data_IF_073052170306
#
_entry.id   IF_073052170306
#
_cell.length_a   1.000
_cell.length_b   1.000
_cell.length_c   1.000
_cell.angle_alpha   90.00
_cell.angle_beta   90.00
_cell.angle_gamma   90.00
#
_symmetry.space_group_name_H-M   'P 1'
#
loop_
_entity.id
_entity.type
_entity.pdbx_description
1 polymer ?
#
# COMPACT_ATOMS: atom_id res chain seq x y z
N UNK A 1 17.97 -31.67 -1.77
CA UNK A 1 18.04 -30.56 -1.83
C UNK A 1 19.68 -30.09 -1.81
N UNK A 2 19.98 -29.28 -2.77
CA UNK A 2 21.39 -28.53 -2.78
C UNK A 2 21.22 -27.44 -1.85
N UNK A 3 21.92 -27.63 -0.35
CA UNK A 3 21.68 -26.85 1.17
C UNK A 3 22.00 -25.41 0.63
N UNK A 4 23.13 -25.17 -0.58
CA UNK A 4 23.24 -23.83 -1.24
C UNK A 4 21.83 -22.94 -1.80
N UNK A 5 20.79 -23.81 -2.28
CA UNK A 5 19.51 -23.75 -2.94
C UNK A 5 19.03 -23.23 -1.66
N UNK A 6 18.79 -23.78 -0.22
CA UNK A 6 18.43 -23.62 0.31
C UNK A 6 18.65 -21.86 1.15
N UNK A 7 19.69 -21.92 1.10
CA UNK A 7 20.55 -20.44 1.77
C UNK A 7 20.25 -19.09 0.82
N UNK A 8 20.22 -19.71 -0.56
CA UNK A 8 19.75 -18.60 -2.00
C UNK A 8 18.28 -18.20 -1.71
N UNK A 9 17.38 -19.45 -1.48
CA UNK A 9 16.25 -18.98 -0.99
C UNK A 9 15.18 -18.13 0.04
N UNK A 10 16.29 -18.51 1.05
CA UNK A 10 15.92 -17.36 2.28
C UNK A 10 16.96 -16.23 1.76
N UNK A 11 17.94 -16.01 1.39
CA UNK A 11 18.79 -14.71 1.51
C UNK A 11 17.73 -13.84 0.48
N UNK A 12 17.30 -14.72 -0.65
CA UNK A 12 16.04 -14.00 -1.43
C UNK A 12 14.97 -13.48 -0.72
N UNK A 13 14.59 -14.52 0.63
CA UNK A 13 13.12 -13.62 0.98
C UNK A 13 13.57 -12.31 2.42
N UNK A 14 15.46 -12.33 2.64
CA UNK A 14 15.36 -11.43 3.04
C UNK A 14 15.34 -10.34 2.73
N UNK A 15 15.62 -10.35 1.27
CA UNK A 15 16.07 -9.28 0.00
C UNK A 15 13.94 -8.24 -0.35
N UNK A 16 12.87 -9.34 -0.06
CA UNK A 16 11.90 -9.13 -0.62
C UNK A 16 11.25 -8.34 0.27
N UNK A 17 11.42 -8.46 1.59
CA UNK A 17 11.35 -7.04 2.26
C UNK A 17 11.69 -5.70 1.82
N UNK A 18 12.65 -5.64 1.03
CA UNK A 18 13.08 -4.29 -0.18
C UNK A 18 12.65 -4.12 -1.39
N UNK A 19 11.49 -4.97 -1.65
CA UNK A 19 11.08 -5.02 -3.55
C UNK A 19 10.74 -3.31 -3.54
N UNK A 20 11.08 -2.87 -4.54
CA UNK A 20 11.17 -1.24 -5.20
C UNK A 20 9.71 -1.57 -5.02
N UNK A 21 9.41 0.07 -5.00
CA UNK A 21 7.74 0.56 -5.18
C UNK A 21 7.75 0.53 -6.58
N UNK A 22 7.15 -0.83 -7.13
CA UNK A 22 6.31 -0.48 -8.30
C UNK A 22 5.38 0.40 -9.23
N UNK A 23 4.88 1.23 -8.61
CA UNK A 23 4.48 2.56 -8.43
C UNK A 23 4.57 3.68 -8.81
N UNK A 24 6.27 3.51 -8.75
CA UNK A 24 6.90 4.95 -8.97
C UNK A 24 6.43 6.26 -9.72
N UNK A 25 6.06 5.21 -11.10
CA UNK A 25 5.23 6.38 -12.09
C UNK A 25 4.29 7.03 -11.77
N UNK A 26 3.27 6.33 -10.74
CA UNK A 26 1.69 6.94 -10.13
C UNK A 26 2.26 7.93 -9.82
N UNK A 27 3.06 7.47 -8.53
CA UNK A 27 3.60 8.22 -7.02
C UNK A 27 3.76 9.52 -7.88
N UNK A 28 5.13 9.39 -8.64
CA UNK A 28 5.71 10.72 -9.36
C UNK A 28 4.22 11.72 -10.12
N UNK A 29 3.54 11.11 -10.98
CA UNK A 29 2.50 11.89 -11.70
C UNK A 29 1.48 12.29 -10.53
N UNK A 30 1.22 11.55 -9.26
CA UNK A 30 0.54 12.14 -8.27
C UNK A 30 1.14 13.45 -7.76
N UNK A 31 2.40 13.49 -7.52
CA UNK A 31 3.10 13.95 -6.55
C UNK A 31 3.11 15.78 -7.53
N UNK A 32 3.40 15.42 -9.07
CA UNK A 32 3.60 16.41 -9.85
C UNK A 32 1.71 17.14 -9.90
N UNK A 33 1.01 16.36 -9.83
CA UNK A 33 -0.50 16.78 -9.61
C UNK A 33 -0.35 17.62 -8.56
N UNK A 34 -0.12 17.45 -7.73
CA UNK A 34 0.06 17.78 -6.19
C UNK A 34 0.49 19.13 -6.33
N UNK A 35 1.58 19.36 -6.81
CA UNK A 35 2.92 20.38 -6.73
C UNK A 35 1.84 22.03 -7.48
N UNK A 36 1.70 21.46 -8.46
CA UNK A 36 0.65 22.09 -9.30
C UNK A 36 -0.83 22.69 -8.72
N UNK A 37 -1.72 21.61 -8.05
CA UNK A 37 -2.62 22.07 -7.47
C UNK A 37 -1.92 23.00 -6.06
N UNK A 38 -1.11 22.77 -5.78
CA UNK A 38 -0.58 24.24 -4.88
C UNK A 38 -0.17 25.31 -5.42
N UNK A 39 0.57 25.54 -6.74
CA UNK A 39 0.77 26.75 -7.19
C UNK A 39 -0.28 27.37 -8.06
N UNK A 40 -1.37 26.64 -8.38
CA UNK A 40 -2.38 27.12 -8.59
C UNK A 40 -3.76 27.79 -7.30
N UNK A 41 -3.54 27.04 -6.38
CA UNK A 41 -3.98 27.48 -5.10
C UNK A 41 -3.49 29.03 -4.87
N UNK A 42 -2.28 29.26 -4.13
CA UNK A 42 -1.35 30.32 -4.35
C UNK A 42 -2.15 31.59 -5.36
N UNK A 43 -2.09 31.38 -6.78
CA UNK A 43 -2.20 31.91 -7.66
C UNK A 43 -3.92 32.73 -7.78
N UNK A 44 -4.80 31.41 -7.67
CA UNK A 44 -6.40 31.86 -7.22
C UNK A 44 -6.34 32.51 -5.61
N UNK A 45 -5.63 32.44 -4.63
CA UNK A 45 -5.65 32.98 -3.36
C UNK A 45 -5.33 34.49 -3.60
N UNK A 46 -4.36 34.87 -4.55
CA UNK A 46 -4.02 36.36 -4.86
C UNK A 46 -4.82 36.85 -5.46
N UNK A 47 -5.01 36.65 -6.80
CA UNK A 47 -6.50 36.20 -7.32
C UNK A 47 -7.52 37.00 -7.09
N UNK A 48 -8.53 35.90 -5.82
CA UNK A 48 -9.82 36.32 -5.06
C UNK A 48 -9.28 37.39 -4.40
N UNK A 49 -8.17 37.82 -3.38
CA UNK A 49 -7.76 38.82 -2.64
C UNK A 49 -7.75 40.20 -3.19
N UNK A 50 -7.21 40.40 -4.62
CA UNK A 50 -7.32 41.14 -5.58
C UNK A 50 -8.46 41.71 -5.89
N UNK A 51 -9.33 40.99 -6.49
CA UNK A 51 -10.69 41.07 -6.89
C UNK A 51 -11.39 41.22 -5.43
N UNK A 52 -11.18 41.20 -4.64
CA UNK A 52 -11.95 41.87 -2.78
C UNK A 52 -11.68 43.21 -2.42
N UNK A 53 -10.47 43.41 -3.11
CA UNK A 53 -9.78 44.74 -2.89
C UNK A 53 -10.59 45.89 -3.75
N UNK A 54 -10.15 45.00 -4.82
CA UNK A 54 -9.92 46.49 -6.13
C UNK A 54 -11.60 46.43 -6.45
N UNK A 55 -12.20 45.71 -6.67
CA UNK A 55 -13.47 45.20 -7.36
C UNK A 55 -13.86 45.94 -8.59
N UNK A 56 -12.37 45.79 -9.83
CA UNK A 56 -12.73 46.24 -11.20
C UNK A 56 -13.36 44.81 -11.79
N UNK A 57 -13.55 45.39 -12.89
CA UNK A 57 -13.98 43.75 -14.24
C UNK A 57 -12.50 42.99 -14.29
N UNK A 58 -11.43 43.65 -14.70
CA UNK A 58 -10.27 43.29 -14.68
C UNK A 58 -10.14 42.01 -13.55
N UNK A 59 -10.05 42.84 -12.35
CA UNK A 59 -9.74 41.80 -11.61
C UNK A 59 -11.16 40.59 -10.98
N UNK A 60 -12.19 40.63 -11.55
CA UNK A 60 -13.08 39.74 -11.27
C UNK A 60 -12.95 38.58 -12.36
N UNK A 61 -12.45 39.38 -13.64
CA UNK A 61 -12.09 38.07 -14.66
C UNK A 61 -10.67 37.50 -14.38
N UNK A 62 -9.89 37.88 -13.63
CA UNK A 62 -8.40 37.37 -13.32
C UNK A 62 -9.36 36.03 -11.78
N UNK A 63 -9.99 36.54 -10.74
CA UNK A 63 -10.57 35.94 -10.47
C UNK A 63 -11.27 34.52 -11.00
N UNK A 64 -12.41 34.84 -11.86
CA UNK A 64 -12.45 34.08 -12.51
C UNK A 64 -11.84 32.91 -12.96
N UNK A 65 -11.20 33.30 -13.80
CA UNK A 65 -9.59 32.59 -14.92
C UNK A 65 -9.36 31.56 -13.46
N UNK A 66 -8.75 32.16 -12.74
CA UNK A 66 -7.99 31.39 -11.65
C UNK A 66 -9.23 30.29 -11.22
N UNK A 67 -10.00 31.00 -10.75
CA UNK A 67 -11.34 29.63 -10.11
C UNK A 67 -11.25 28.66 -10.90
N UNK A 68 -11.58 28.35 -11.96
CA UNK A 68 -11.74 27.87 -12.82
C UNK A 68 -11.09 27.06 -13.50
N UNK A 69 -9.27 27.50 -12.92
CA UNK A 69 -8.33 26.80 -13.01
C UNK A 69 -8.15 25.79 -11.66
N UNK A 70 -8.27 26.10 -10.72
CA UNK A 70 -8.28 25.23 -8.91
C UNK A 70 -9.02 24.22 -8.86
N UNK A 71 -10.40 24.86 -9.39
CA UNK A 71 -11.71 23.50 -9.30
C UNK A 71 -11.07 22.52 -10.69
N UNK A 72 -10.50 22.51 -11.65
CA UNK A 72 -10.28 21.62 -12.77
C UNK A 72 -8.82 20.85 -12.17
N UNK A 73 -7.64 21.30 -11.43
CA UNK A 73 -6.78 21.41 -11.03
C UNK A 73 -7.03 20.19 -9.68
N UNK A 74 -7.97 20.80 -8.74
CA UNK A 74 -8.54 19.93 -7.75
C UNK A 74 -9.09 18.75 -8.32
N UNK A 75 -9.92 18.29 -9.17
CA UNK A 75 -10.22 17.63 -9.58
C UNK A 75 -9.25 16.45 -10.24
N UNK A 76 -8.27 16.99 -11.40
CA UNK A 76 -6.86 16.40 -11.67
C UNK A 76 -6.37 15.48 -10.62
N UNK A 77 -5.97 16.28 -9.45
CA UNK A 77 -5.29 15.89 -8.66
C UNK A 77 -5.70 14.69 -7.95
N UNK A 78 -7.11 14.63 -7.92
CA UNK A 78 -7.82 13.68 -7.13
C UNK A 78 -7.23 12.01 -7.86
N UNK A 79 -8.02 12.33 -9.13
CA UNK A 79 -8.42 11.69 -10.70
C UNK A 79 -6.96 10.70 -10.30
N UNK A 80 -5.48 11.25 -10.43
CA UNK A 80 -4.15 10.76 -10.84
C UNK A 80 -3.83 9.77 -9.28
N UNK A 81 -4.43 10.69 -8.44
CA UNK A 81 -4.64 10.15 -6.65
C UNK A 81 -5.34 8.91 -6.79
N UNK A 82 -6.79 8.43 -7.26
CA UNK A 82 -7.87 7.55 -7.61
C UNK A 82 -6.89 6.44 -8.59
N UNK A 83 -6.35 6.96 -9.65
CA UNK A 83 -5.50 5.78 -10.21
C UNK A 83 -4.09 5.15 -9.89
N UNK A 84 -3.19 6.16 -8.96
CA UNK A 84 -2.41 5.84 -8.33
C UNK A 84 -2.82 4.24 -7.26
N UNK A 85 -4.04 4.44 -6.77
CA UNK A 85 -4.74 3.68 -5.72
C UNK A 85 -5.09 2.63 -6.47
N UNK A 86 -5.79 2.62 -7.45
CA UNK A 86 -6.54 1.17 -8.33
C UNK A 86 -5.04 0.56 -9.21
N UNK A 87 -3.64 1.42 -9.50
CA UNK A 87 -2.53 0.16 -9.82
C UNK A 87 -1.96 -0.33 -8.98
N UNK A 88 -2.07 0.19 -7.97
CA UNK A 88 -1.32 -0.30 -5.89
C UNK A 88 -2.35 -1.51 -5.93
N UNK A 89 -3.83 -1.52 -5.35
CA UNK A 89 -4.95 -2.67 -5.42
C UNK A 89 -4.74 -3.39 -6.83
N UNK A 90 -4.48 -3.31 -7.84
CA UNK A 90 -4.29 -4.61 -8.66
C UNK A 90 -2.66 -5.80 -8.46
N UNK A 91 -2.03 -4.47 -8.36
CA UNK A 91 -0.51 -5.24 -8.10
C UNK A 91 -0.22 -5.84 -7.03
N UNK A 92 -1.04 -5.51 -5.95
CA UNK A 92 -0.72 -6.24 -4.79
C UNK A 92 -0.90 -7.50 -4.66
N UNK A 93 -0.33 -8.40 -3.96
CA UNK A 93 -0.78 -9.67 -4.24
C UNK A 93 -1.62 -9.57 -2.45
N UNK A 94 -1.70 -11.48 -2.26
CA UNK A 94 -2.73 -11.61 -0.69
C UNK A 94 -4.10 -10.56 -0.72
N UNK A 95 -4.14 -9.81 -1.99
CA UNK A 95 -5.86 -9.41 -1.81
C UNK A 95 -7.06 -10.51 -2.29
N UNK A 96 -8.04 -10.47 -1.57
CA UNK A 96 -9.37 -11.75 -2.27
C UNK A 96 -9.63 -10.52 -3.70
N UNK A 97 -9.52 -11.54 -4.80
CA UNK A 97 -9.94 -11.56 -6.22
C UNK A 97 -11.58 -10.20 -6.40
N UNK A 98 -12.33 -11.08 -5.29
CA UNK A 98 -13.83 -10.01 -4.94
C UNK A 98 -13.41 -9.03 -4.99
N UNK A 99 -12.53 -8.57 -3.63
CA UNK A 99 -12.53 -7.14 -3.20
C UNK A 99 -11.93 -6.57 -4.21
N UNK A 100 -10.79 -7.19 -5.10
CA UNK A 100 -10.24 -6.55 -5.97
C UNK A 100 -10.98 -5.70 -7.38
N UNK A 101 -12.23 -6.65 -7.55
CA UNK A 101 -12.54 -6.44 -8.50
C UNK A 101 -13.85 -5.42 -8.16
N UNK A 102 -14.16 -5.44 -7.16
CA UNK A 102 -15.65 -4.61 -6.19
C UNK A 102 -14.25 -3.24 -6.02
N UNK A 103 -13.43 -2.73 -5.72
CA UNK A 103 -12.47 -2.29 -5.45
C UNK A 103 -12.24 -0.99 -6.50
N UNK A 104 -11.67 -2.31 -7.37
CA UNK A 104 -11.23 -1.72 -9.13
C UNK A 104 -12.44 -1.00 -9.87
N UNK A 105 -13.96 -1.32 -9.62
CA UNK A 105 -14.83 -1.31 -10.44
C UNK A 105 -14.85 0.73 -9.74
N UNK A 106 -15.66 0.39 -8.08
CA UNK A 106 -15.55 1.84 -7.76
C UNK A 106 -14.60 2.76 -8.07
N UNK A 107 -13.54 2.68 -8.19
CA UNK A 107 -12.41 3.50 -8.46
C UNK A 107 -12.77 4.01 -10.06
N UNK A 108 -13.15 3.24 -11.00
CA UNK A 108 -12.97 3.56 -12.05
C UNK A 108 -14.40 4.31 -12.06
N UNK A 109 -15.49 4.06 -12.32
CA UNK A 109 -16.53 4.76 -11.90
C UNK A 109 -16.16 6.29 -11.01
N UNK A 110 -15.52 6.38 -10.67
CA UNK A 110 -15.03 7.60 -9.63
C UNK A 110 -14.37 8.10 -10.76
N UNK A 111 -13.49 7.82 -11.25
CA UNK A 111 -11.92 8.16 -12.08
C UNK A 111 -12.92 8.74 -13.35
N UNK A 112 -13.91 7.93 -13.82
CA UNK A 112 -14.54 8.18 -15.00
C UNK A 112 -15.32 9.84 -14.67
N UNK A 113 -15.59 10.32 -13.72
CA UNK A 113 -16.87 10.63 -12.91
C UNK A 113 -15.69 11.71 -12.96
N UNK A 114 -14.51 11.95 -12.04
CA UNK A 114 -13.68 13.33 -12.52
C UNK A 114 -13.70 13.64 -13.45
N UNK A 115 -13.03 12.47 -14.77
CA UNK A 115 -12.84 13.23 -16.18
C UNK A 115 -13.92 13.99 -16.39
N UNK A 116 -15.49 13.45 -16.64
CA UNK A 116 -16.89 14.25 -16.95
C UNK A 116 -16.78 16.10 -16.34
N UNK A 117 -16.74 15.25 -14.93
CA UNK A 117 -16.34 16.95 -14.05
C UNK A 117 -15.54 18.24 -14.40
N UNK A 118 -14.08 17.32 -14.84
CA UNK A 118 -12.98 18.29 -15.59
C UNK A 118 -13.22 18.28 -16.85
N UNK A 119 -13.91 18.29 -17.78
CA UNK A 119 -14.45 18.10 -18.70
C UNK A 119 -15.71 19.27 -19.57
N UNK A 120 -16.79 18.85 -18.39
CA UNK A 120 -17.74 20.12 -17.70
C UNK A 120 -17.12 21.58 -17.78
N UNK A 121 -15.61 21.26 -16.42
CA UNK A 121 -15.07 22.46 -16.49
C UNK A 121 -14.70 23.07 -17.65
N UNK A 122 -13.77 22.51 -18.34
CA UNK A 122 -13.42 22.71 -19.33
C UNK A 122 -14.08 23.68 -20.75
N UNK A 123 -14.69 22.82 -20.50
CA UNK A 123 -15.95 23.24 -22.12
C UNK A 123 -16.70 24.42 -21.49
N UNK A 124 -16.49 24.74 -20.61
CA UNK A 124 -17.51 26.03 -19.76
C UNK A 124 -16.94 27.37 -20.28
N UNK A 125 -17.67 28.57 -21.61
CA UNK A 125 -17.38 29.28 -22.58
C UNK A 125 -17.97 30.68 -21.34
N UNK A 126 -16.84 31.20 -20.98
CA UNK A 126 -17.24 32.47 -20.24
C UNK A 126 -18.17 32.21 -18.84
N UNK A 127 -17.85 31.24 -17.96
CA UNK A 127 -18.31 31.23 -16.51
C UNK A 127 -18.99 31.86 -16.08
N UNK A 128 -20.28 32.42 -15.17
CA UNK A 128 -20.64 33.18 -14.02
C UNK A 128 -19.86 32.74 -12.48
N UNK A 129 -19.67 33.45 -11.94
CA UNK A 129 -19.28 32.71 -10.25
C UNK A 129 -20.23 31.77 -9.96
N UNK A 130 -21.57 32.09 -10.37
CA UNK A 130 -22.55 30.85 -9.70
C UNK A 130 -22.30 29.60 -10.51
N UNK A 131 -22.15 29.57 -11.84
CA UNK A 131 -21.60 28.39 -12.46
C UNK A 131 -20.80 27.29 -11.88
N UNK A 132 -19.45 28.31 -11.38
CA UNK A 132 -18.26 28.00 -11.09
C UNK A 132 -18.19 27.40 -9.31
N UNK A 133 -19.09 28.08 -8.89
CA UNK A 133 -19.62 27.96 -7.15
C UNK A 133 -20.51 26.49 -7.59
N UNK A 134 -21.26 26.13 -8.14
CA UNK A 134 -22.44 25.54 -8.61
C UNK A 134 -21.22 23.89 -9.20
N UNK A 135 -20.63 24.02 -9.94
CA UNK A 135 -19.69 22.84 -10.28
C UNK A 135 -18.98 22.74 -9.18
N UNK A 136 -18.23 23.54 -8.46
CA UNK A 136 -16.93 23.08 -7.48
C UNK A 136 -18.16 21.92 -6.06
N UNK A 137 -18.95 22.76 -6.17
CA UNK A 137 -20.24 21.89 -5.64
C UNK A 137 -20.43 20.69 -5.41
N UNK A 138 -20.66 20.15 -6.52
CA UNK A 138 -20.90 18.88 -7.25
C UNK A 138 -19.73 18.05 -6.69
N UNK A 139 -18.53 18.60 -6.47
CA UNK A 139 -17.06 17.78 -6.26
C UNK A 139 -17.15 17.59 -4.90
N UNK A 140 -17.77 18.81 -3.94
CA UNK A 140 -17.88 18.88 -2.74
C UNK A 140 -18.70 17.50 -1.87
N UNK A 141 -19.57 17.75 -2.67
CA UNK A 141 -21.12 16.65 -2.58
C UNK A 141 -20.68 15.29 -2.15
N UNK A 142 -19.10 14.55 -2.99
CA UNK A 142 -18.77 13.45 -2.87
C UNK A 142 -17.56 13.53 -2.08
N UNK A 143 -16.95 14.41 -1.50
CA UNK A 143 -16.05 14.28 -0.53
C UNK A 143 -15.87 12.80 0.28
N UNK A 144 -16.72 12.49 1.02
CA UNK A 144 -17.06 11.58 2.06
C UNK A 144 -16.92 10.08 1.42
N UNK A 145 -17.17 10.28 0.20
CA UNK A 145 -17.28 8.81 -0.82
C UNK A 145 -15.81 8.94 -1.25
N UNK A 146 -15.27 9.63 -1.25
CA UNK A 146 -13.86 9.64 -1.91
C UNK A 146 -12.78 9.07 -0.48
N UNK A 147 -13.58 9.73 0.52
CA UNK A 147 -12.12 9.50 1.86
C UNK A 147 -12.34 8.02 2.02
N UNK A 148 -13.49 7.66 1.96
CA UNK A 148 -14.04 6.47 2.50
C UNK A 148 -13.62 4.90 1.03
N UNK A 149 -13.52 5.86 0.46
CA UNK A 149 -13.31 4.61 -0.97
C UNK A 149 -11.79 4.74 -0.75
N UNK A 150 -11.27 5.95 -0.64
CA UNK A 150 -9.38 5.79 -0.58
C UNK A 150 -9.19 4.90 0.68
N UNK A 151 -9.57 5.40 2.00
CA UNK A 151 -9.10 4.36 3.07
C UNK A 151 -9.87 2.99 2.71
N UNK A 152 -10.94 2.38 2.18
CA UNK A 152 -11.10 1.01 2.33
C UNK A 152 -10.27 1.03 1.13
N UNK A 153 -9.84 1.30 -0.32
CA UNK A 153 -8.61 0.96 -0.78
C UNK A 153 -7.36 0.80 -0.56
N UNK A 154 -7.07 1.78 0.60
CA UNK A 154 -5.64 1.31 1.27
C UNK A 154 -6.01 0.48 2.28
N UNK A 155 -6.82 0.32 3.17
CA UNK A 155 -6.52 -0.81 4.06
C UNK A 155 -6.48 -2.23 3.47
N UNK A 156 -7.27 -2.65 2.46
CA UNK A 156 -7.55 -3.78 1.36
C UNK A 156 -5.31 -3.91 0.96
N UNK A 157 -5.42 -2.81 0.79
CA UNK A 157 -3.53 -3.08 0.07
C UNK A 157 -2.56 -3.58 1.39
N UNK A 158 -2.90 -2.82 2.44
CA UNK A 158 -2.37 -2.64 3.73
C UNK A 158 -2.28 -4.59 4.25
N UNK A 159 -3.46 -4.59 4.03
CA UNK A 159 -4.06 -6.25 4.53
C UNK A 159 -3.16 -7.18 3.56
N UNK A 160 -3.55 -6.78 2.12
CA UNK A 160 -2.86 -8.04 1.08
C UNK A 160 -1.17 -8.16 1.31
N UNK A 161 -0.73 -6.88 1.26
CA UNK A 161 1.11 -6.90 1.91
C UNK A 161 1.23 -7.19 2.81
N UNK A 162 0.84 -7.38 4.05
CA UNK A 162 0.77 -7.97 5.37
C UNK A 162 0.49 -10.06 5.37
N UNK A 163 -0.63 -10.18 4.45
CA UNK A 163 -1.55 -11.33 4.15
C UNK A 163 -0.05 -12.20 3.78
N UNK A 164 0.66 -11.48 2.14
CA UNK A 164 1.77 -12.15 1.25
C UNK A 164 2.51 -12.01 2.28
N UNK A 165 3.50 -11.86 3.15
CA UNK A 165 4.37 -11.29 3.66
C UNK A 165 4.22 -12.77 4.76
N UNK A 166 3.14 -12.64 5.88
CA UNK A 166 2.59 -13.99 6.35
C UNK A 166 2.98 -15.63 5.61
N UNK A 167 2.30 -15.07 4.89
CA UNK A 167 2.52 -16.55 3.61
C UNK A 167 3.97 -17.07 3.07
N UNK A 168 4.44 -16.10 2.77
CA UNK A 168 5.83 -16.49 2.22
C UNK A 168 6.79 -16.92 3.80
N UNK A 169 6.41 -16.35 4.48
CA UNK A 169 6.99 -16.33 5.69
C UNK A 169 6.35 -17.98 6.93
N UNK A 170 5.45 -18.59 5.99
CA UNK A 170 4.83 -19.51 6.16
C UNK A 170 5.60 -20.81 6.07
N UNK A 171 5.63 -20.27 4.54
CA UNK A 171 6.11 -21.36 3.41
C UNK A 171 7.95 -21.55 3.69
N UNK A 172 8.66 -20.68 4.23
CA UNK A 172 9.49 -21.05 5.34
C UNK A 172 9.51 -22.09 6.33
N UNK A 173 8.52 -21.66 6.91
CA UNK A 173 8.75 -22.64 8.07
C UNK A 173 8.48 -23.76 7.81
N UNK A 174 7.41 -24.74 6.34
CA UNK A 174 7.67 -25.66 5.72
C UNK A 174 9.09 -26.16 5.62
N UNK A 175 9.36 -25.42 4.31
CA UNK A 175 11.04 -25.58 4.52
C UNK A 175 11.34 -26.17 5.83
N UNK A 176 11.50 -25.57 6.84
CA UNK A 176 12.53 -26.02 7.90
C UNK A 176 11.93 -27.14 8.00
N UNK A 177 10.83 -27.01 8.53
CA UNK A 177 10.10 -28.18 9.26
C UNK A 177 10.56 -29.86 9.25
N UNK A 178 11.15 -30.18 8.18
CA UNK A 178 11.68 -31.69 7.60
C UNK A 178 12.80 -31.89 8.61
N UNK A 179 14.03 -30.37 8.82
CA UNK A 179 15.11 -30.46 9.09
C UNK A 179 14.76 -30.63 10.73
N UNK A 180 14.10 -29.69 11.07
CA UNK A 180 13.59 -29.74 12.50
C UNK A 180 13.43 -31.29 13.01
N UNK A 181 12.55 -31.91 12.35
CA UNK A 181 12.15 -33.33 12.72
C UNK A 181 13.38 -34.17 12.22
N UNK A 182 14.23 -33.85 11.59
CA UNK A 182 15.41 -35.16 11.32
C UNK A 182 16.39 -34.57 12.57
N UNK A 183 16.65 -33.52 13.05
CA UNK A 183 17.94 -33.55 13.74
C UNK A 183 17.16 -33.66 15.66
N UNK A 184 16.10 -33.83 16.02
CA UNK A 184 15.71 -33.90 16.71
C UNK A 184 15.81 -33.38 17.96
N UNK A 185 16.80 -32.23 17.68
CA UNK A 185 17.45 -30.90 18.51
C UNK A 185 15.85 -29.96 19.75
N UNK A 186 16.11 -30.36 20.65
CA UNK A 186 14.66 -29.22 21.91
C UNK A 186 14.77 -28.28 21.63
N UNK A 187 16.45 -27.23 21.61
CA UNK A 187 15.79 -25.90 21.05
C UNK A 187 15.43 -25.70 19.90
N UNK A 188 15.81 -26.03 18.76
CA UNK A 188 15.34 -25.76 17.39
C UNK A 188 13.95 -26.45 17.37
N UNK A 189 13.51 -27.29 18.36
CA UNK A 189 11.79 -27.39 17.75
C UNK A 189 11.23 -26.67 18.50
N UNK A 190 11.71 -26.37 19.83
CA UNK A 190 10.92 -24.97 20.38
C UNK A 190 10.80 -23.83 19.58
N UNK A 191 12.13 -23.13 19.00
CA UNK A 191 12.35 -21.98 18.50
C UNK A 191 11.43 -21.89 16.92
N UNK A 192 11.39 -23.77 16.58
CA UNK A 192 9.79 -23.61 15.50
C UNK A 192 8.83 -23.64 15.66
N UNK A 193 8.57 -23.89 16.69
CA UNK A 193 7.28 -23.81 17.41
C UNK A 193 6.30 -22.42 17.44
N UNK A 194 7.54 -21.64 18.09
CA UNK A 194 7.53 -20.25 18.32
C UNK A 194 7.13 -19.26 16.96
N UNK A 195 8.27 -19.78 16.20
CA UNK A 195 8.36 -19.23 14.50
C UNK A 195 6.97 -19.95 14.04
N UNK A 196 6.15 -20.85 14.15
CA UNK A 196 4.71 -20.93 13.65
C UNK A 196 3.74 -20.43 14.29
N UNK A 197 3.69 -20.36 15.81
CA UNK A 197 3.02 -19.24 16.67
C UNK A 197 3.04 -18.05 16.08
N UNK A 198 4.29 -17.78 15.62
CA UNK A 198 3.19 -16.22 15.37
C UNK A 198 2.69 -15.60 13.95
N UNK A 199 3.63 -16.87 13.20
CA UNK A 199 2.58 -16.83 11.92
C UNK A 199 0.91 -17.18 12.03
N UNK A 200 0.83 -17.86 13.29
CA UNK A 200 -0.92 -18.16 13.91
C UNK A 200 -1.51 -16.49 14.21
N UNK A 201 -0.38 -15.97 14.90
CA UNK A 201 -0.41 -14.26 15.57
C UNK A 201 -0.75 -13.33 14.70
N UNK A 202 0.04 -13.60 13.68
CA UNK A 202 -0.13 -12.72 12.39
C UNK A 202 -1.53 -12.41 12.06
N UNK A 203 -1.85 -13.81 11.54
CA UNK A 203 -3.07 -14.35 10.73
C UNK A 203 -4.47 -13.69 11.42
N UNK A 204 -4.48 -13.99 12.74
CA UNK A 204 -5.57 -13.15 13.67
C UNK A 204 -5.68 -11.61 14.08
N UNK A 205 -3.79 -10.70 13.61
CA UNK A 205 -4.06 -9.46 13.43
C UNK A 205 -4.75 -9.02 11.98
N UNK A 206 -4.84 -10.38 10.90
CA UNK A 206 -4.95 -9.94 9.12
C UNK A 206 -6.76 -9.98 9.57
N UNK A 207 -7.26 -10.67 10.37
CA UNK A 207 -8.38 -10.98 10.69
C UNK A 207 -9.00 -9.88 11.31
N UNK A 208 -8.39 -9.66 12.36
CA UNK A 208 -9.35 -8.73 12.86
C UNK A 208 -9.16 -7.02 12.16
N UNK A 209 -8.13 -6.65 11.35
CA UNK A 209 -7.83 -5.69 10.35
C UNK A 209 -9.07 -5.62 9.05
N UNK A 210 -9.44 -7.05 8.63
CA UNK A 210 -10.64 -6.92 7.41
C UNK A 210 -12.07 -7.03 8.72
N UNK A 211 -11.91 -7.14 9.37
CA UNK A 211 -13.19 -7.07 10.33
C UNK A 211 -13.82 -5.43 10.47
N UNK A 212 -12.59 -4.55 10.79
CA UNK A 212 -12.70 -3.44 10.76
C UNK A 212 -13.12 -2.90 9.11
N UNK A 213 -11.78 -3.49 8.30
CA UNK A 213 -12.41 -3.27 6.69
C UNK A 213 -13.63 -2.73 6.20
N UNK A 214 -14.47 -4.12 6.90
CA UNK A 214 -16.19 -4.47 6.81
C UNK A 214 -16.97 -3.27 7.00
N UNK A 215 -16.53 -3.22 8.38
CA UNK A 215 -16.88 -1.61 8.69
C UNK A 215 -17.11 -0.73 8.04
N UNK A 216 -15.75 -0.50 7.64
CA UNK A 216 -15.48 1.12 7.15
C UNK A 216 -15.95 1.06 5.79
N UNK A 217 -16.69 0.11 4.98
CA UNK A 217 -17.66 0.04 4.35
C UNK A 217 -18.89 1.13 4.56
N UNK A 218 -19.28 1.33 5.64
CA UNK A 218 -20.42 1.42 6.20
C UNK A 218 -20.41 3.22 7.41
N UNK A 219 -19.32 3.30 6.80
CA UNK A 219 -18.84 4.63 7.54
C UNK A 219 -19.51 6.14 6.67
N UNK A 220 -19.78 6.56 7.90
CA UNK A 220 -20.78 7.84 7.13
C UNK A 220 -19.97 9.16 7.16
N UNK A 221 -19.05 9.03 7.39
CA UNK A 221 -17.86 10.43 7.46
C UNK A 221 -16.57 10.29 7.12
N UNK A 222 -15.79 11.31 7.71
CA UNK A 222 -14.26 11.04 7.64
C UNK A 222 -13.61 10.62 8.65
N UNK A 223 -14.23 10.99 9.69
CA UNK A 223 -13.92 10.84 11.23
C UNK A 223 -13.84 9.13 11.88
N UNK A 224 -14.58 9.18 11.49
CA UNK A 224 -15.01 7.51 11.51
C UNK A 224 -14.52 6.59 10.10
N UNK A 225 -14.32 7.18 8.83
CA UNK A 225 -13.23 6.48 8.33
C UNK A 225 -11.68 6.20 8.64
N UNK A 226 -11.24 7.60 8.78
CA UNK A 226 -9.65 8.00 9.37
C UNK A 226 -9.89 6.99 10.97
N UNK A 227 -10.63 6.83 12.07
CA UNK A 227 -10.24 5.61 12.77
C UNK A 227 -9.96 4.70 12.71
N UNK A 228 -11.16 3.98 11.74
CA UNK A 228 -11.15 2.84 10.85
C UNK A 228 -9.63 2.16 10.38
N UNK A 229 -9.23 3.03 9.69
CA UNK A 229 -7.88 3.11 9.33
C UNK A 229 -7.00 3.03 9.89
N UNK A 230 -6.77 4.31 10.98
CA UNK A 230 -5.87 3.92 11.97
C UNK A 230 -6.00 2.87 12.91
N UNK A 231 -6.85 2.78 13.02
CA UNK A 231 -7.21 0.67 13.94
C UNK A 231 -6.77 -0.25 13.17
N UNK A 232 -6.68 -0.37 11.73
CA UNK A 232 -6.14 -1.21 10.86
C UNK A 232 -4.44 -1.45 10.72
N UNK A 233 -4.24 0.04 10.75
CA UNK A 233 -3.04 0.14 10.67
C UNK A 233 -1.83 -0.07 11.80
N UNK A 234 -2.95 -0.01 13.22
CA UNK A 234 -2.30 -0.46 14.63
C UNK A 234 -2.35 -2.20 14.17
N UNK A 235 -3.35 -2.61 14.34
CA UNK A 235 -3.65 -4.21 14.04
C UNK A 235 -2.30 -4.65 12.83
N UNK A 236 -2.21 -4.19 11.55
CA UNK A 236 -1.55 -4.48 10.88
C UNK A 236 0.65 -4.39 11.27
N UNK A 237 0.14 -3.29 11.95
CA UNK A 237 1.46 -3.08 12.97
C UNK A 237 1.76 -3.87 13.67
N UNK A 238 1.06 -4.74 14.78
CA UNK A 238 1.54 -5.34 15.73
C UNK A 238 1.48 -6.65 15.21
N UNK A 239 1.10 -7.36 13.81
CA UNK A 239 1.07 -8.53 12.76
C UNK A 239 2.74 -8.52 12.55
N UNK A 240 3.09 -7.38 11.94
CA UNK A 240 4.20 -7.15 11.10
C UNK A 240 5.52 -7.15 12.22
N UNK A 241 5.14 -6.36 13.62
CA UNK A 241 6.17 -6.75 15.10
C UNK A 241 6.63 -8.36 14.87
N UNK A 242 5.11 -9.04 15.33
CA UNK A 242 5.18 -10.64 14.91
C UNK A 242 6.03 -11.22 14.24
N UNK A 243 5.50 -10.58 12.87
CA UNK A 243 6.64 -11.72 12.32
C UNK A 243 7.51 -11.14 11.77
N UNK A 244 8.36 -10.17 12.43
CA UNK A 244 9.88 -9.48 12.55
C UNK A 244 10.51 -10.56 13.40
N UNK A 245 9.78 -10.84 15.03
CA UNK A 245 10.18 -11.66 15.81
C UNK A 245 10.66 -12.78 15.24
N UNK A 246 9.48 -13.20 14.72
CA UNK A 246 9.55 -14.66 14.24
C UNK A 246 11.20 -14.65 13.41
N UNK A 247 11.02 -14.10 12.78
CA UNK A 247 12.15 -13.93 11.69
C UNK A 247 13.81 -14.06 12.77
N UNK A 248 13.73 -14.04 14.00
CA UNK A 248 14.72 -14.09 14.77
C UNK A 248 14.98 -15.67 15.17
N UNK A 249 13.51 -16.17 15.25
CA UNK A 249 13.69 -16.97 15.48
C UNK A 249 13.97 -18.46 14.35
N UNK A 250 13.63 -17.99 13.24
CA UNK A 250 14.42 -18.85 12.26
C UNK A 250 16.01 -18.91 11.70
N UNK A 251 16.09 -17.19 12.63
CA UNK A 251 17.92 -17.26 12.25
C UNK A 251 18.14 -18.29 13.27
N UNK A 252 17.94 -18.59 14.41
CA UNK A 252 18.57 -19.02 15.44
C UNK A 252 18.46 -20.18 15.55
N UNK A 253 16.91 -20.84 14.51
CA UNK A 253 17.04 -22.36 13.90
C UNK A 253 18.23 -22.81 12.71
N UNK A 254 18.82 -21.60 12.19
CA UNK A 254 19.68 -21.55 10.62
C UNK A 254 20.81 -22.10 11.81
N UNK A 255 21.35 -21.40 12.63
CA UNK A 255 22.58 -21.05 13.41
C UNK A 255 22.76 -22.55 13.53
N UNK A 256 22.02 -23.01 14.49
CA UNK A 256 21.81 -24.32 15.13
C UNK A 256 22.09 -25.41 14.21
N UNK A 257 21.58 -25.19 13.04
CA UNK A 257 21.68 -26.43 11.99
C UNK A 257 22.85 -26.31 11.46
N UNK A 258 23.20 -25.30 11.01
CA UNK A 258 24.63 -25.24 10.44
C UNK A 258 25.74 -25.44 11.20
N UNK A 259 25.45 -25.82 12.43
CA UNK A 259 26.42 -26.48 13.31
C UNK A 259 26.90 -27.70 13.11
N UNK A 260 25.29 -28.39 13.00
CA UNK A 260 25.19 -29.93 13.24
C UNK A 260 25.14 -30.23 12.11
N UNK A 261 25.19 -29.49 10.71
CA UNK A 261 24.80 -29.86 9.32
C UNK A 261 27.06 -30.90 8.95
N UNK A 262 27.02 -31.46 8.12
CA UNK A 262 28.62 -32.27 8.12
C UNK A 262 29.21 -30.63 7.10
N UNK A 263 30.10 -30.19 7.37
CA UNK A 263 30.36 -28.95 6.23
C UNK A 263 31.00 -29.78 5.15
N UNK A 264 30.56 -29.51 4.17
CA UNK A 264 30.73 -29.63 2.70
C UNK A 264 32.26 -29.43 2.85
N UNK A 265 33.33 -30.27 3.56
CA UNK A 265 34.82 -29.73 3.15
C UNK A 265 35.38 -30.85 3.97
N UNK A 266 36.18 -31.93 3.28
CA UNK A 266 36.72 -32.93 3.53
C UNK A 266 36.76 -34.45 3.17
N UNK A 267 36.86 -34.10 1.66
CA UNK A 267 37.11 -35.21 0.84
C UNK A 267 37.73 -34.96 -0.53
N UNK A 268 38.38 -33.63 -0.54
CA UNK A 268 39.36 -33.44 -1.85
C UNK A 268 40.91 -33.35 -1.51
N UNK A 269 41.38 -33.74 -0.04
CA UNK A 269 42.71 -33.77 0.82
C UNK A 269 43.50 -34.89 0.59
N UNK A 270 43.05 -36.27 -0.05
CA UNK A 270 43.94 -37.92 0.40
C UNK A 270 43.88 -38.16 -1.31
N UNK A 271 43.96 -37.69 -2.54
CA UNK A 271 44.12 -38.50 -3.58
C UNK A 271 45.12 -37.79 -4.41
N UNK A 272 46.41 -37.20 -4.10
CA UNK A 272 47.77 -37.06 -4.30
C UNK A 272 49.00 -37.62 -3.90
N UNK A 273 49.23 -39.36 -3.30
CA UNK A 273 50.08 -39.57 -2.58
C UNK A 273 50.14 -40.84 -3.01
N UNK A 274 50.57 -41.15 -4.22
CA UNK A 274 50.58 -42.96 -4.57
C UNK A 274 51.14 -42.94 -5.83
N UNK A 275 52.33 -42.35 -6.51
CA UNK A 275 52.71 -43.30 -7.20
C UNK A 275 54.48 -43.38 -6.95
N UNK A 276 55.49 -44.04 -6.28
CA UNK A 276 56.52 -44.68 -6.62
C UNK A 276 56.36 -45.82 -7.31
#
# INVERSE_FOLDING_TARGET
>A
MNYKKLITLLAINLVLLGKPCFAQRQVQDYTYQYEKYRTNYDEYTVAKNEFLKQKTLTSQKDALDKTKVIITQRAQTLRVYLMALKYSLNTTAGIANEDKIRLSANLDEEIGWLQNHIDDMTGMNNPTLTDLFEISSRLERKKNQYIILSHETVAHILIGRLRQLNQEYSATNSVLQPLVDKYKNSFIKNWYDQSVDMTFRCDQSITNALAIAEELKKANDENAASKSLVSIKNELGNGKQLLKDGVGYQQEILKELNKILPKASDKNASASGGNQ
#
